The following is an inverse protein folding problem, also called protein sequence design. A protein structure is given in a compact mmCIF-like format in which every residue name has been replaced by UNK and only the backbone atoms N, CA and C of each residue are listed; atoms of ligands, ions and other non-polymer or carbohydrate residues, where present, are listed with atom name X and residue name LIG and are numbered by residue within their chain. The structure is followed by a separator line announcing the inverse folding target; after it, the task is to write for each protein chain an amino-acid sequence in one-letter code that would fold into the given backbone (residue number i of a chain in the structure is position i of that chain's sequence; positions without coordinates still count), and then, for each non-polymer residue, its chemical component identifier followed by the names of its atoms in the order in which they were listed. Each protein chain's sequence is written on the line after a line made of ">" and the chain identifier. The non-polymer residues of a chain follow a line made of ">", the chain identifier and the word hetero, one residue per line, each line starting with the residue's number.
data_IF_347201128918
#
_entry.id   IF_347201128918
#
_cell.length_a   1.000
_cell.length_b   1.000
_cell.length_c   1.000
_cell.angle_alpha   90.00
_cell.angle_beta   90.00
_cell.angle_gamma   90.00
#
_symmetry.space_group_name_H-M   'P 1'
#
loop_
_entity.id
_entity.type
_entity.pdbx_description
1 polymer ?
#
# COMPACT_ATOMS: atom_id res chain seq x y z
N UNK A 1 6.27 -29.64 9.28
CA UNK A 1 6.47 -28.82 8.05
C UNK A 1 7.02 -27.31 8.62
N UNK A 2 7.62 -27.24 7.75
CA UNK A 2 7.88 -25.35 8.27
C UNK A 2 6.00 -24.67 8.02
N UNK A 3 5.78 -23.81 9.40
CA UNK A 3 4.63 -22.88 9.35
C UNK A 3 4.73 -21.86 8.19
N UNK A 4 3.35 -21.22 8.17
CA UNK A 4 3.47 -20.63 7.24
C UNK A 4 3.69 -19.00 7.95
N UNK A 5 4.66 -18.30 7.41
CA UNK A 5 4.97 -16.96 8.01
C UNK A 5 3.36 -15.88 7.86
N UNK A 6 2.71 -15.47 8.88
CA UNK A 6 1.39 -14.85 8.88
C UNK A 6 1.91 -12.84 8.85
N UNK A 7 1.91 -12.24 7.57
CA UNK A 7 1.72 -11.01 7.04
C UNK A 7 0.52 -10.36 7.31
N UNK A 8 0.85 -9.41 8.15
CA UNK A 8 -0.19 -8.41 7.95
C UNK A 8 0.01 -6.98 7.32
N UNK A 9 -0.47 -6.98 6.07
CA UNK A 9 -0.62 -5.44 5.40
C UNK A 9 -1.43 -4.59 6.32
N UNK A 10 -1.01 -3.39 6.75
CA UNK A 10 -2.22 -2.42 7.09
C UNK A 10 -2.17 -0.95 6.15
N UNK A 11 -3.05 -0.73 5.92
CA UNK A 11 -3.23 0.56 5.25
C UNK A 11 -4.61 1.73 5.42
N UNK A 12 -4.68 2.35 5.10
CA UNK A 12 -5.62 3.78 5.59
C UNK A 12 -6.93 3.61 4.44
N UNK A 13 -6.86 2.88 3.97
CA UNK A 13 -7.81 2.23 2.70
C UNK A 13 -8.02 1.42 1.69
N UNK A 14 -7.68 1.18 0.34
CA UNK A 14 -7.81 -0.24 -0.19
C UNK A 14 -6.71 -0.14 -1.41
N UNK A 15 -5.64 0.89 -1.21
CA UNK A 15 -4.65 0.99 -1.85
C UNK A 15 -3.77 0.01 -1.58
N UNK A 16 -3.64 -0.22 -0.57
CA UNK A 16 -2.31 -1.34 0.23
C UNK A 16 -2.63 -2.69 -0.68
N UNK A 17 -4.02 -2.76 -1.29
CA UNK A 17 -3.85 -3.80 -2.04
C UNK A 17 -3.36 -4.22 -3.13
N UNK A 18 -2.45 -3.33 -3.69
CA UNK A 18 -1.40 -3.75 -4.67
C UNK A 18 -0.52 -4.28 -4.18
N UNK A 19 0.04 -3.65 -2.86
CA UNK A 19 1.51 -4.55 -2.29
C UNK A 19 1.01 -6.26 -1.02
N UNK A 20 -0.30 -6.34 -1.42
CA UNK A 20 -0.49 -7.61 -0.67
C UNK A 20 -0.58 -8.60 -2.24
N UNK A 21 -0.91 -7.73 -3.07
CA UNK A 21 -1.46 -8.51 -4.49
C UNK A 21 0.24 -8.69 -4.86
N UNK A 22 1.49 -7.58 -4.82
CA UNK A 22 3.12 -8.30 -4.92
C UNK A 22 3.38 -9.49 -3.95
N UNK A 23 2.62 -9.53 -2.78
CA UNK A 23 3.42 -9.97 -1.56
C UNK A 23 3.17 -11.34 -1.92
N UNK A 24 1.63 -11.80 -2.70
CA UNK A 24 1.13 -12.95 -2.73
C UNK A 24 1.44 -13.83 -4.11
N UNK A 25 1.86 -13.18 -5.37
CA UNK A 25 2.46 -13.19 -6.45
C UNK A 25 4.15 -13.86 -6.10
N UNK A 26 4.63 -13.40 -5.23
CA UNK A 26 6.32 -13.02 -5.18
C UNK A 26 6.60 -14.36 -4.24
N UNK A 27 5.42 -14.29 -2.90
CA UNK A 27 5.46 -15.68 -2.13
C UNK A 27 5.37 -16.92 -3.45
N UNK A 28 3.92 -16.72 -4.18
CA UNK A 28 4.05 -18.01 -4.62
C UNK A 28 5.15 -18.46 -5.85
N UNK A 29 5.85 -17.54 -6.31
CA UNK A 29 7.24 -17.29 -7.17
C UNK A 29 8.25 -18.38 -6.62
N UNK A 30 8.33 -17.92 -5.61
CA UNK A 30 9.25 -18.50 -4.56
C UNK A 30 9.04 -19.67 -3.98
N UNK A 31 8.07 -20.03 -3.95
CA UNK A 31 7.43 -21.37 -3.37
C UNK A 31 7.40 -21.02 -1.49
N UNK A 32 7.26 -20.13 -1.22
CA UNK A 32 7.23 -19.43 -0.02
C UNK A 32 6.05 -19.60 0.69
N UNK A 33 5.26 -20.56 1.56
CA UNK A 33 4.17 -20.40 1.90
C UNK A 33 3.77 -19.11 2.87
N UNK A 34 2.69 -18.44 2.77
CA UNK A 34 2.53 -16.93 3.89
C UNK A 34 1.08 -17.64 4.02
N UNK A 35 0.48 -16.50 5.25
CA UNK A 35 -0.58 -16.70 5.76
C UNK A 35 -1.16 -14.83 5.75
N UNK A 36 -1.34 -14.60 5.15
CA UNK A 36 -2.34 -13.16 4.65
C UNK A 36 -3.04 -12.85 5.03
N UNK A 37 -2.93 -11.13 5.89
CA UNK A 37 -3.97 -10.91 6.45
C UNK A 37 -3.74 -9.18 5.98
N UNK A 38 -4.78 -8.67 5.19
CA UNK A 38 -4.83 -6.88 5.14
C UNK A 38 -5.78 -6.56 5.76
N UNK A 39 -5.43 -5.63 6.50
CA UNK A 39 -6.34 -4.04 7.78
C UNK A 39 -6.50 -2.91 6.99
N UNK A 40 -7.35 -2.67 6.97
CA UNK A 40 -8.10 -1.39 6.15
C UNK A 40 -8.70 -0.29 7.29
N UNK A 41 -8.44 0.41 7.41
CA UNK A 41 -9.21 2.05 8.40
C UNK A 41 -9.64 3.37 7.68
N UNK A 42 -11.08 2.74 6.61
CA UNK A 42 -11.46 3.12 6.18
C UNK A 42 -12.00 4.56 6.51
N UNK A 43 -13.00 4.41 8.31
CA UNK A 43 -13.11 4.81 9.31
C UNK A 43 -12.05 6.61 9.41
N UNK A 44 -10.62 5.79 8.93
CA UNK A 44 -9.93 7.38 9.31
C UNK A 44 -9.17 7.48 8.22
N UNK A 45 -9.67 7.13 6.94
CA UNK A 45 -9.42 8.03 5.43
C UNK A 45 -10.08 8.96 5.36
N UNK A 46 -9.40 9.83 4.20
CA UNK A 46 -7.84 9.87 3.98
C UNK A 46 -7.03 10.37 5.18
N UNK A 47 -6.15 9.91 5.46
CA UNK A 47 -4.91 9.71 6.68
C UNK A 47 -3.92 11.24 6.33
N UNK A 48 -4.22 11.79 5.11
CA UNK A 48 -3.14 12.83 4.79
C UNK A 48 -3.92 14.60 5.52
N UNK A 49 -5.54 14.34 5.57
CA UNK A 49 -6.58 15.02 5.82
C UNK A 49 -6.24 15.30 7.75
N UNK A 50 -5.47 14.54 8.21
CA UNK A 50 -5.44 14.23 9.64
C UNK A 50 -4.37 15.08 10.43
N UNK A 51 -4.49 15.66 11.74
CA UNK A 51 -3.18 16.16 12.50
C UNK A 51 -2.86 15.52 12.74
N UNK A 52 -0.86 15.34 12.70
CA UNK A 52 0.01 14.02 12.98
C UNK A 52 -0.19 13.62 14.33
N UNK A 53 -0.20 14.36 15.48
CA UNK A 53 -0.43 13.45 17.09
C UNK A 53 -1.37 12.29 16.92
N UNK A 54 -2.46 13.09 16.42
CA UNK A 54 -3.92 11.82 16.20
C UNK A 54 -4.02 11.40 15.45
N UNK A 55 -3.23 11.41 14.53
CA UNK A 55 -3.26 10.33 13.35
C UNK A 55 -2.31 9.30 13.75
N UNK A 56 -1.21 9.35 14.57
CA UNK A 56 -0.13 8.45 15.59
C UNK A 56 -0.68 8.01 16.18
N UNK A 57 -1.97 8.88 17.24
CA UNK A 57 -2.14 7.69 18.27
C UNK A 57 -3.03 6.79 17.46
N UNK A 58 -4.22 7.58 16.66
CA UNK A 58 -4.96 6.17 15.90
C UNK A 58 -4.35 4.84 15.74
N UNK A 59 -3.23 5.19 14.89
CA UNK A 59 -2.53 3.84 14.29
C UNK A 59 -1.93 3.24 15.37
N UNK A 60 -1.26 3.81 16.28
CA UNK A 60 -1.01 3.09 17.36
C UNK A 60 -1.75 2.26 17.98
N UNK A 61 -2.56 2.88 18.54
CA UNK A 61 -3.93 1.97 19.16
C UNK A 61 -4.73 0.50 18.32
N UNK A 62 -4.84 0.47 16.82
CA UNK A 62 -5.31 0.41 15.83
C UNK A 62 -4.35 -1.33 15.60
N UNK A 63 -3.01 -0.41 15.64
CA UNK A 63 -1.82 -1.51 15.75
C UNK A 63 -1.68 -2.27 16.98
N UNK A 64 -1.95 -2.08 17.84
CA UNK A 64 -2.01 -2.86 19.21
C UNK A 64 -3.02 -3.92 19.47
N UNK A 65 -4.22 -3.71 18.62
CA UNK A 65 -6.02 -4.40 18.26
C UNK A 65 -5.36 -5.89 17.26
N UNK A 66 -4.42 -4.77 16.30
CA UNK A 66 -4.65 -6.16 15.20
C UNK A 66 -3.65 -6.97 15.62
N UNK A 67 -2.03 -6.57 16.34
CA UNK A 67 -1.31 -7.14 16.96
C UNK A 67 -0.83 -8.56 17.68
N UNK A 68 -2.34 -8.42 18.01
CA UNK A 68 -2.93 -9.34 19.54
C UNK A 68 -3.90 -10.04 18.83
N UNK A 69 -4.91 -9.34 17.80
CA UNK A 69 -5.46 -10.35 16.74
C UNK A 69 -4.89 -11.68 16.00
N UNK A 70 -3.93 -11.03 15.53
CA UNK A 70 -3.49 -11.66 14.02
C UNK A 70 -2.36 -12.30 14.51
N UNK A 71 -1.41 -11.92 15.43
CA UNK A 71 0.10 -12.28 16.33
C UNK A 71 1.32 -12.57 14.69
N UNK A 72 1.03 -11.30 14.24
CA UNK A 72 2.07 -11.78 12.82
C UNK A 72 2.78 -11.77 13.11
N UNK A 73 4.17 -12.23 12.00
CA UNK A 73 5.28 -12.74 12.00
C UNK A 73 6.13 -11.26 11.74
N UNK A 74 5.57 -11.19 10.76
CA UNK A 74 5.75 -9.26 10.01
C UNK A 74 4.66 -7.84 9.82
N UNK A 75 4.81 -7.33 10.39
CA UNK A 75 3.77 -6.08 9.69
C UNK A 75 4.35 -5.60 8.39
N UNK A 76 3.17 -5.26 7.36
CA UNK A 76 3.58 -4.84 6.50
C UNK A 76 2.84 -2.72 6.60
N UNK A 77 3.26 -1.83 6.81
CA UNK A 77 2.66 -0.42 6.70
C UNK A 77 2.74 0.05 5.46
N UNK A 78 1.77 -0.11 4.43
CA UNK A 78 1.60 -0.23 3.10
C UNK A 78 1.16 1.26 2.71
N UNK A 79 0.75 2.18 3.38
CA UNK A 79 0.46 3.57 3.45
C UNK A 79 1.39 4.60 3.78
N UNK A 80 1.85 5.19 2.67
CA UNK A 80 3.47 6.25 2.88
C UNK A 80 2.67 7.21 4.18
N UNK A 81 1.54 7.99 3.97
CA UNK A 81 1.31 8.94 5.08
C UNK A 81 1.60 7.76 6.88
N UNK A 82 1.17 7.12 6.97
CA UNK A 82 1.37 6.04 8.10
C UNK A 82 2.83 5.62 8.14
N UNK A 83 3.27 5.19 7.48
CA UNK A 83 4.48 4.79 7.44
C UNK A 83 5.41 6.67 7.72
N UNK A 84 5.41 7.62 7.62
CA UNK A 84 6.36 8.40 7.47
C UNK A 84 5.49 9.34 8.87
N UNK A 85 4.12 8.93 9.32
CA UNK A 85 3.90 9.49 10.62
C UNK A 85 4.14 8.54 11.97
N UNK A 86 4.29 6.77 12.00
CA UNK A 86 4.12 6.53 13.15
C UNK A 86 4.85 4.87 12.90
N UNK A 87 5.71 5.07 11.41
CA UNK A 87 6.60 4.07 11.65
C UNK A 87 7.93 3.82 12.82
N UNK A 88 8.84 5.15 13.15
CA UNK A 88 9.52 4.94 13.93
C UNK A 88 8.70 4.42 15.46
N UNK A 89 7.61 5.25 15.98
CA UNK A 89 7.34 4.77 17.39
C UNK A 89 6.24 3.56 17.82
N UNK A 90 5.84 2.81 16.01
CA UNK A 90 5.76 1.62 15.69
C UNK A 90 6.66 0.34 16.59
N UNK A 91 8.10 0.76 15.97
CA UNK A 91 9.00 -0.36 15.92
C UNK A 91 9.63 0.22 17.64
N UNK A 92 9.48 1.53 18.64
CA UNK A 92 9.74 1.43 19.47
C UNK A 92 8.55 1.06 20.46
N UNK A 93 7.41 0.47 20.30
CA UNK A 93 6.37 0.19 21.25
C UNK A 93 6.43 -1.46 20.78
N UNK A 94 6.33 -2.31 20.19
CA UNK A 94 6.31 -3.79 19.86
C UNK A 94 7.21 -4.12 19.25
N UNK A 95 7.29 -5.49 19.62
CA UNK A 95 8.77 -6.23 19.17
C UNK A 95 8.69 -6.62 17.63
N UNK A 96 7.19 -7.02 16.67
CA UNK A 96 7.20 -7.24 15.80
C UNK A 96 7.82 -7.16 14.63
N UNK A 97 8.50 -7.52 13.81
CA UNK A 97 9.04 -6.43 12.63
C UNK A 97 7.75 -5.50 11.36
N UNK A 98 8.63 -4.76 11.71
CA UNK A 98 7.71 -3.65 10.46
C UNK A 98 8.50 -3.09 9.74
N UNK A 99 7.64 -3.72 8.53
CA UNK A 99 8.36 -2.87 6.93
C UNK A 99 7.05 -1.96 6.52
N UNK A 100 7.76 -0.21 6.39
CA UNK A 100 7.02 0.83 6.13
C UNK A 100 7.22 0.86 4.49
N UNK A 101 6.64 1.79 3.83
CA UNK A 101 6.37 2.15 2.27
C UNK A 101 7.12 3.64 2.42
N UNK A 102 7.72 3.83 1.48
CA UNK A 102 8.29 5.74 1.37
C UNK A 102 8.00 5.36 -0.24
N UNK A 103 8.66 6.87 -0.43
CA UNK A 103 8.29 7.02 -2.38
C UNK A 103 9.62 6.19 -2.47
N UNK A 104 9.38 5.39 -3.36
CA UNK A 104 10.71 5.15 -4.20
C UNK A 104 11.75 5.54 -5.25
N UNK A 105 12.24 6.95 -4.18
CA UNK A 105 13.23 8.22 -5.07
C UNK A 105 14.03 7.39 -5.20
N UNK A 106 15.52 6.25 -4.63
CA UNK A 106 15.87 5.43 -4.85
C UNK A 106 16.46 4.51 -6.45
N UNK A 107 15.29 4.01 -6.64
CA UNK A 107 15.12 3.21 -8.00
C UNK A 107 14.45 4.23 -9.22
N UNK A 108 13.87 5.47 -8.73
CA UNK A 108 13.76 7.02 -9.66
C UNK A 108 14.83 7.20 -10.57
N UNK A 109 15.36 7.93 -9.29
CA UNK A 109 16.96 8.26 -9.07
C UNK A 109 18.01 7.43 -9.94
N UNK A 110 17.77 5.91 -10.43
CA UNK A 110 19.00 5.03 -11.23
C UNK A 110 17.90 4.37 -11.84
N UNK A 111 16.52 5.29 -12.58
CA UNK A 111 16.03 5.12 -13.84
C UNK A 111 16.04 5.92 -14.46
N UNK A 112 15.73 7.54 -14.19
CA UNK A 112 16.19 8.60 -14.78
C UNK A 112 17.19 8.90 -15.82
N UNK A 113 16.92 9.07 -16.64
CA UNK A 113 18.05 9.75 -17.81
C UNK A 113 18.69 10.80 -18.15
N UNK A 114 17.02 11.68 -18.18
CA UNK A 114 16.31 13.38 -18.03
C UNK A 114 17.67 13.83 -16.91
N UNK A 115 17.67 12.75 -15.79
CA UNK A 115 17.82 13.98 -14.40
C UNK A 115 16.57 14.23 -13.76
N UNK A 116 14.99 14.27 -14.27
CA UNK A 116 13.87 15.09 -13.72
C UNK A 116 12.95 13.76 -13.66
N UNK A 117 12.93 14.24 -12.20
CA UNK A 117 11.69 12.89 -11.47
C UNK A 117 10.63 13.78 -11.24
N UNK A 118 9.13 13.38 -11.22
CA UNK A 118 8.40 13.55 -11.04
C UNK A 118 7.67 12.63 -9.58
N UNK A 119 7.12 13.24 -8.55
CA UNK A 119 7.05 12.23 -7.53
C UNK A 119 5.37 13.03 -7.14
N UNK A 120 4.63 12.07 -7.42
CA UNK A 120 3.20 11.98 -6.92
C UNK A 120 3.07 11.34 -5.96
N UNK A 121 2.65 12.18 -4.30
CA UNK A 121 2.50 11.67 -3.10
C UNK A 121 1.51 12.61 -2.51
N UNK A 122 0.57 12.42 -1.11
CA UNK A 122 0.09 13.09 -0.63
C UNK A 122 0.41 14.48 0.24
N UNK A 123 -0.42 15.31 0.27
CA UNK A 123 0.62 16.53 0.63
C UNK A 123 1.20 16.63 1.94
N UNK A 124 0.77 15.63 3.13
CA UNK A 124 1.57 15.22 4.24
C UNK A 124 2.64 14.64 3.74
N UNK A 125 2.85 13.84 2.54
CA UNK A 125 4.00 12.87 2.43
C UNK A 125 5.04 13.69 2.23
N UNK A 126 4.61 14.36 0.81
CA UNK A 126 5.96 15.70 0.34
C UNK A 126 5.98 16.73 1.60
N UNK A 127 5.33 16.91 2.72
CA UNK A 127 5.34 18.20 3.69
C UNK A 127 6.81 17.28 4.64
N UNK A 128 7.04 16.31 4.87
CA UNK A 128 8.26 15.56 5.50
C UNK A 128 9.30 15.07 5.49
N UNK A 129 9.97 16.11 6.81
CA UNK A 129 11.69 15.53 6.97
C UNK A 129 12.19 14.39 5.72
N UNK A 130 11.60 13.14 6.22
CA UNK A 130 11.97 12.01 5.95
C UNK A 130 11.89 11.70 4.42
N UNK A 131 11.46 12.61 3.45
CA UNK A 131 11.01 12.59 1.67
C UNK A 131 12.62 13.37 1.39
N UNK A 132 12.32 14.94 2.37
CA UNK A 132 13.63 15.56 1.34
C UNK A 132 14.99 14.82 2.39
N UNK A 133 15.22 14.26 3.63
CA UNK A 133 16.03 13.40 3.76
C UNK A 133 16.19 12.19 2.49
N UNK A 134 15.55 11.23 2.17
CA UNK A 134 15.25 10.55 0.74
C UNK A 134 15.82 11.16 -0.31
N UNK A 135 15.56 11.95 -0.65
CA UNK A 135 15.95 12.84 -2.10
C UNK A 135 17.44 13.55 -1.66
N UNK A 136 17.75 13.59 -0.64
CA UNK A 136 19.62 14.28 -0.33
C UNK A 136 20.28 13.35 0.06
N UNK A 137 19.82 12.03 0.01
CA UNK A 137 20.49 10.64 0.14
C UNK A 137 20.82 10.14 -1.09
N UNK A 138 19.74 10.04 -1.98
CA UNK A 138 20.02 8.97 -3.24
C UNK A 138 19.42 9.54 -4.39
N UNK A 139 19.20 11.43 -4.69
CA UNK A 139 18.69 11.49 -5.52
C UNK A 139 19.25 13.24 -5.98
N UNK A 140 20.10 13.67 -4.92
CA UNK A 140 20.97 14.81 -4.45
C UNK A 140 21.03 15.35 -6.46
N UNK A 141 21.64 14.91 -6.98
CA UNK A 141 21.94 14.96 -8.63
C UNK A 141 20.77 14.95 -9.62
N UNK A 142 19.57 15.11 -8.95
CA UNK A 142 18.48 15.25 -10.13
C UNK A 142 17.28 15.91 -9.43
N UNK A 143 16.73 16.69 -10.42
CA UNK A 143 15.49 17.71 -10.28
C UNK A 143 14.46 16.75 -10.26
N UNK A 144 14.30 17.00 -8.75
CA UNK A 144 13.00 16.04 -8.02
C UNK A 144 11.66 16.94 -8.10
N UNK A 145 10.38 16.64 -8.60
CA UNK A 145 9.25 17.75 -8.62
C UNK A 145 8.69 17.09 -7.66
N UNK A 146 8.22 17.55 -6.67
CA UNK A 146 7.20 16.78 -5.42
C UNK A 146 5.87 17.64 -6.07
N UNK A 147 5.08 16.54 -5.95
CA UNK A 147 3.51 17.40 -6.16
C UNK A 147 2.85 16.85 -4.89
N UNK A 148 1.93 17.05 -3.88
CA UNK A 148 0.95 16.57 -3.09
C UNK A 148 -0.34 16.88 -4.52
N UNK A 149 -0.79 15.54 -4.25
CA UNK A 149 -1.89 14.93 -5.40
C UNK A 149 -3.18 15.26 -4.27
N UNK A 150 -3.81 16.35 -3.67
CA UNK A 150 -5.31 16.29 -2.68
C UNK A 150 -5.80 15.41 -3.31
N UNK A 151 -6.44 14.92 -4.42
CA UNK A 151 -8.05 14.35 -4.80
C UNK A 151 -7.42 12.95 -5.54
N UNK A 152 -6.23 12.46 -5.48
CA UNK A 152 -5.92 11.67 -6.45
C UNK A 152 -6.35 10.35 -5.86
N UNK A 153 -6.10 10.29 -4.53
CA UNK A 153 -5.94 9.27 -3.68
C UNK A 153 -7.64 8.93 -3.73
N UNK A 154 -8.69 9.76 -3.54
CA UNK A 154 -10.06 9.76 -3.58
C UNK A 154 -10.76 8.95 -4.84
N UNK A 155 -9.89 9.89 -5.57
CA UNK A 155 -10.00 8.94 -7.17
C UNK A 155 -9.82 7.65 -7.49
N UNK A 156 -8.86 6.99 -6.89
CA UNK A 156 -8.30 5.96 -7.33
C UNK A 156 -9.66 4.97 -6.42
N UNK A 157 -9.91 5.18 -5.17
CA UNK A 157 -11.33 4.63 -4.08
C UNK A 157 -12.41 4.98 -5.02
N UNK A 158 -12.77 5.70 -5.90
CA UNK A 158 -13.81 5.69 -6.75
C UNK A 158 -13.81 4.77 -7.64
N UNK A 159 -12.78 4.91 -8.66
CA UNK A 159 -12.13 4.17 -9.51
C UNK A 159 -12.36 2.18 -9.07
N UNK A 160 -11.99 1.98 -7.64
CA UNK A 160 -12.29 0.60 -7.04
C UNK A 160 -13.55 0.19 -7.11
N UNK A 161 -14.44 0.95 -6.61
CA UNK A 161 -16.52 1.39 -6.33
C UNK A 161 -16.44 1.14 -7.97
N UNK A 162 -15.94 1.29 -9.21
CA UNK A 162 -16.29 1.06 -10.57
C UNK A 162 -17.56 2.72 -11.05
N UNK A 163 -16.85 3.40 -10.00
CA UNK A 163 -17.16 5.00 -10.77
C UNK A 163 -16.16 5.27 -11.86
N UNK A 164 -16.50 5.97 -12.47
CA UNK A 164 -16.10 6.73 -13.81
C UNK A 164 -15.01 7.74 -13.38
N UNK A 165 -13.49 7.82 -13.17
CA UNK A 165 -12.80 8.99 -13.29
C UNK A 165 -12.81 10.22 -14.42
N UNK A 166 -13.27 10.95 -13.53
CA UNK A 166 -13.26 12.26 -14.22
C UNK A 166 -12.02 12.65 -14.94
N UNK A 167 -11.42 12.62 -16.45
CA UNK A 167 -10.06 12.81 -17.23
C UNK A 167 -9.45 13.94 -16.43
N UNK A 168 -10.30 15.53 -17.15
CA UNK A 168 -9.55 16.45 -16.55
C UNK A 168 -9.02 17.01 -15.21
N UNK A 169 -10.00 16.00 -13.72
CA UNK A 169 -9.55 15.88 -12.90
C UNK A 169 -8.42 15.48 -12.68
N UNK A 170 -8.22 14.17 -13.21
CA UNK A 170 -7.15 13.57 -13.03
C UNK A 170 -5.83 14.26 -13.90
N UNK A 171 -6.19 14.59 -14.87
CA UNK A 171 -5.20 15.34 -15.22
C UNK A 171 -4.65 16.32 -14.28
N UNK A 172 -5.42 17.23 -13.84
CA UNK A 172 -5.40 18.45 -13.30
C UNK A 172 -4.39 18.04 -11.92
N UNK A 173 -4.80 16.48 -11.53
CA UNK A 173 -3.88 16.20 -10.43
C UNK A 173 -2.03 15.46 -10.37
N UNK A 174 -1.82 15.49 -11.99
CA UNK A 174 -0.82 14.75 -12.47
C UNK A 174 -0.20 15.86 -12.95
N UNK A 175 -0.46 16.86 -13.73
CA UNK A 175 0.04 17.94 -14.34
C UNK A 175 1.09 18.58 -14.07
N UNK A 176 1.31 18.95 -12.43
CA UNK A 176 2.48 19.28 -11.90
C UNK A 176 3.90 18.40 -11.93
N UNK A 177 3.79 17.96 -12.00
CA UNK A 177 5.53 16.64 -12.26
C UNK A 177 5.64 16.88 -13.20
N UNK A 178 4.60 17.24 -14.37
CA UNK A 178 5.34 16.75 -15.79
C UNK A 178 5.78 18.06 -16.37
N UNK A 179 7.47 18.53 -16.03
CA UNK A 179 7.92 20.11 -16.47
C UNK A 179 9.08 19.33 -17.56
N UNK A 180 9.04 20.42 -18.35
CA UNK A 180 9.99 20.64 -19.08
C UNK A 180 11.40 21.69 -19.06
N UNK A 181 12.47 21.83 -19.10
CA UNK A 181 13.77 22.49 -19.03
C UNK A 181 14.11 23.03 -20.61
N UNK A 182 14.42 24.25 -20.35
CA UNK A 182 14.96 24.96 -21.82
C UNK A 182 16.04 24.70 -21.91
N UNK A 183 16.46 23.45 -21.64
CA UNK A 183 17.67 22.56 -22.46
C UNK A 183 17.22 21.44 -22.89
N UNK A 184 16.04 21.27 -23.01
CA UNK A 184 15.17 20.19 -24.33
C UNK A 184 15.04 19.02 -22.95
N UNK A 185 15.45 18.87 -21.56
CA UNK A 185 15.12 17.69 -20.57
C UNK A 185 13.81 18.00 -19.91
N UNK A 186 13.22 17.00 -19.65
CA UNK A 186 11.98 16.50 -19.39
C UNK A 186 11.75 15.67 -18.33
N UNK A 187 10.88 16.05 -17.19
CA UNK A 187 10.46 14.49 -16.60
C UNK A 187 10.22 13.58 -17.16
N UNK A 188 10.91 12.15 -17.32
CA UNK A 188 11.08 10.78 -17.76
C UNK A 188 10.69 10.08 -16.60
N UNK A 189 10.65 10.15 -15.49
CA UNK A 189 10.22 9.14 -14.20
C UNK A 189 9.22 9.86 -13.47
N UNK A 190 8.42 9.21 -13.30
CA UNK A 190 6.98 9.21 -12.53
C UNK A 190 7.03 8.90 -11.31
N UNK A 191 7.49 9.00 -9.92
CA UNK A 191 7.20 8.35 -8.64
C UNK A 191 5.78 8.10 -8.03
N UNK A 192 5.19 6.69 -8.03
CA UNK A 192 3.64 6.36 -7.21
C UNK A 192 4.27 6.17 -5.76
N UNK A 193 4.03 8.48 -5.15
CA UNK A 193 4.97 7.87 -3.64
C UNK A 193 3.06 7.88 -3.01
N UNK A 194 1.98 7.15 -3.34
CA UNK A 194 0.95 6.45 -2.61
C UNK A 194 0.41 5.41 -2.59
N UNK A 195 0.17 4.32 -2.22
CA UNK A 195 -0.22 3.18 -2.49
C UNK A 195 -1.45 2.82 -3.12
N UNK A 196 -2.39 4.29 -3.36
CA UNK A 196 -3.72 4.16 -4.67
C UNK A 196 -3.50 4.36 -5.32
N UNK A 197 -2.00 5.34 -5.92
CA UNK A 197 -1.78 5.36 -7.17
C UNK A 197 -1.77 4.82 -7.92
N UNK A 198 -0.72 3.55 -7.70
CA UNK A 198 -0.93 2.55 -9.03
C UNK A 198 -2.14 1.79 -9.70
N UNK A 199 -3.45 1.89 -8.54
CA UNK A 199 -4.51 1.91 -9.05
C UNK A 199 -5.29 2.58 -10.29
N UNK A 200 -4.34 3.85 -10.74
CA UNK A 200 -4.83 4.78 -11.70
C UNK A 200 -3.59 4.77 -12.60
N UNK A 201 -2.40 3.79 -12.58
CA UNK A 201 -1.15 4.21 -13.36
C UNK A 201 -1.95 4.19 -15.21
N UNK A 202 -2.39 3.06 -15.60
CA UNK A 202 -3.17 3.25 -16.62
C UNK A 202 -3.62 4.53 -17.35
N UNK A 203 -4.61 5.17 -16.65
CA UNK A 203 -5.12 6.34 -17.15
C UNK A 203 -4.20 7.80 -16.95
N UNK A 204 -3.54 7.61 -15.59
CA UNK A 204 -1.88 8.23 -15.43
C UNK A 204 -0.98 8.67 -16.64
N UNK A 205 -0.59 6.65 -17.01
CA UNK A 205 0.12 6.95 -18.65
C UNK A 205 0.10 7.63 -19.74
N UNK A 206 -1.68 6.78 -19.81
CA UNK A 206 -2.63 7.81 -20.34
C UNK A 206 -2.80 9.12 -20.74
N UNK A 207 -2.36 9.81 -19.88
CA UNK A 207 -3.01 11.53 -19.59
C UNK A 207 -1.73 12.00 -19.38
N UNK A 208 -1.04 11.45 -19.40
CA UNK A 208 0.62 11.90 -19.19
C UNK A 208 1.27 12.80 -20.71
N UNK A 209 1.94 13.96 -20.61
CA UNK A 209 1.64 14.74 -21.80
C UNK A 209 2.78 13.83 -23.17
N UNK A 210 3.59 13.19 -22.42
CA UNK A 210 4.86 12.52 -22.78
C UNK A 210 5.10 11.05 -22.20
N UNK A 211 5.72 9.94 -23.36
CA UNK A 211 5.97 8.64 -22.29
C UNK A 211 6.31 9.28 -21.27
N UNK A 212 6.57 8.36 -19.87
CA UNK A 212 7.50 8.74 -19.06
C UNK A 212 7.70 6.91 -18.27
N UNK A 213 8.58 6.74 -17.47
CA UNK A 213 8.64 5.62 -16.74
C UNK A 213 7.81 5.62 -15.89
N UNK A 214 6.69 4.63 -15.32
CA UNK A 214 6.02 4.87 -13.98
C UNK A 214 6.69 3.90 -12.85
N UNK A 215 7.52 4.04 -11.64
CA UNK A 215 8.17 3.70 -10.59
C UNK A 215 6.96 3.67 -9.48
N UNK A 216 6.46 2.32 -9.10
CA UNK A 216 5.61 1.74 -8.19
C UNK A 216 6.77 1.02 -7.13
N UNK A 217 6.52 1.49 -5.69
CA UNK A 217 7.31 0.53 -4.76
C UNK A 217 6.92 -1.11 -4.27
N UNK A 218 5.46 -1.04 -4.71
CA UNK A 218 4.91 -2.56 -4.07
C UNK A 218 5.88 -3.96 -4.25
N UNK A 219 6.64 -4.03 -5.51
CA UNK A 219 7.07 -5.23 -5.92
C UNK A 219 8.35 -5.08 -4.86
N UNK A 220 9.07 -3.83 -4.27
CA UNK A 220 10.27 -3.71 -3.79
C UNK A 220 9.78 -3.98 -2.08
N UNK A 221 8.67 -3.57 -1.93
CA UNK A 221 7.87 -3.72 -0.16
C UNK A 221 7.66 -4.86 -0.02
N UNK A 222 7.36 -5.91 -0.99
CA UNK A 222 6.90 -7.22 -1.03
C UNK A 222 8.17 -8.10 -0.78
N UNK A 223 9.43 -7.40 -1.69
CA UNK A 223 10.33 -8.15 -1.10
C UNK A 223 10.95 -8.25 -0.01
N UNK A 224 11.26 -7.07 0.53
CA UNK A 224 11.72 -6.92 1.44
C UNK A 224 10.99 -7.44 3.25
N UNK A 225 9.23 -7.61 2.81
CA UNK A 225 8.61 -7.90 3.53
C UNK A 225 9.32 -9.77 3.82
N UNK A 226 9.12 -10.72 2.64
CA UNK A 226 9.09 -11.82 2.59
C UNK A 226 11.00 -12.02 3.13
N UNK A 227 11.70 -10.75 2.75
CA UNK A 227 13.13 -11.28 3.57
C UNK A 227 12.88 -11.51 5.04
N UNK A 228 12.15 -10.32 5.64
CA UNK A 228 12.35 -10.24 6.90
C UNK A 228 11.03 -10.84 7.57
N UNK A 229 9.98 -12.03 7.08
CA UNK A 229 9.28 -12.81 7.68
C UNK A 229 9.92 -13.95 7.55
N UNK A 230 10.18 -14.17 9.27
CA UNK A 230 10.88 -15.17 10.16
C UNK A 230 9.77 -16.32 10.53
N UNK A 231 9.83 -17.83 9.74
CA UNK A 231 8.93 -18.82 9.76
C UNK A 231 8.47 -18.81 11.42
N UNK A 232 7.64 -18.20 12.17
CA UNK A 232 7.73 -19.43 13.39
C UNK A 232 7.46 -20.52 13.83
N UNK A 233 8.37 -21.19 14.52
CA UNK A 233 8.14 -22.49 14.93
C UNK A 233 7.20 -23.46 15.66
N UNK A 234 6.25 -22.03 15.43
CA UNK A 234 4.71 -22.83 16.97
C UNK A 234 3.86 -23.20 15.46
N UNK A 235 3.91 -24.19 14.60
CA UNK A 235 3.18 -24.47 13.68
C UNK A 235 1.69 -25.27 14.28
N UNK A 236 0.75 -24.31 13.89
CA UNK A 236 -0.92 -25.20 14.09
C UNK A 236 -0.41 -26.01 12.81
N UNK A 237 -0.50 -27.18 13.06
CA UNK A 237 -0.21 -28.25 12.29
C UNK A 237 -1.47 -29.32 11.48
N UNK A 238 -2.87 -28.15 11.51
CA UNK A 238 -4.02 -28.00 11.33
C UNK A 238 -4.42 -28.47 10.00
N UNK A 239 -3.42 -27.29 8.98
CA UNK A 239 -3.77 -27.31 7.68
C UNK A 239 -2.71 -27.91 6.62
N UNK A 240 -3.57 -28.79 5.99
CA UNK A 240 -2.91 -29.52 4.53
C UNK A 240 -2.53 -28.18 3.83
N UNK A 241 -1.17 -29.41 3.13
CA UNK A 241 -0.38 -28.18 2.45
C UNK A 241 -0.34 -27.82 0.62
N UNK A 242 -1.43 -27.77 0.21
CA UNK A 242 -2.56 -27.43 -1.15
C UNK A 242 -3.14 -26.10 -1.38
N UNK A 243 -3.36 -25.54 -0.34
CA UNK A 243 -3.98 -24.14 -1.15
C UNK A 243 -3.66 -22.83 0.00
N UNK A 244 -3.49 -21.86 -0.98
CA UNK A 244 -2.60 -20.84 0.16
C UNK A 244 -4.10 -20.18 0.40
N UNK A 245 -4.05 -19.78 1.97
CA UNK A 245 -5.48 -19.60 2.32
C UNK A 245 -6.00 -18.53 2.09
N UNK A 246 -6.71 -18.55 2.15
CA UNK A 246 -7.77 -16.75 1.70
C UNK A 246 -7.15 -15.89 2.18
N UNK A 247 -6.87 -14.58 1.55
CA UNK A 247 -6.52 -12.76 2.55
C UNK A 247 -7.64 -12.74 3.57
N UNK A 248 -7.15 -13.09 4.93
CA UNK A 248 -8.42 -12.34 5.69
C UNK A 248 -8.39 -11.22 5.58
N UNK A 249 -9.56 -10.37 5.71
CA UNK A 249 -10.01 -9.04 5.54
C UNK A 249 -10.15 -8.48 6.70
N UNK A 250 -9.68 -7.36 7.44
CA UNK A 250 -10.34 -6.72 8.16
C UNK A 250 -10.52 -5.09 8.04
N UNK A 251 -11.54 -4.83 8.65
CA UNK A 251 -11.82 -2.85 8.16
C UNK A 251 -12.57 -2.65 9.81
N UNK A 252 -11.85 -1.13 10.38
CA UNK A 252 -12.74 -0.10 10.54
C UNK A 252 -13.93 0.26 10.55
N UNK A 253 -14.83 0.20 11.38
CA UNK A 253 -16.18 0.73 11.21
C UNK A 253 -16.68 1.98 11.35
N UNK A 254 -17.08 3.10 11.17
CA UNK A 254 -17.11 3.91 10.84
C UNK A 254 -17.70 4.94 12.24
N UNK A 255 -18.18 4.10 13.24
CA UNK A 255 -18.92 4.83 14.49
C UNK A 255 -17.53 5.36 15.30
N UNK A 256 -17.70 7.09 15.28
CA UNK A 256 -16.60 7.67 15.93
C UNK A 256 -16.08 7.71 17.35
N UNK A 257 -16.38 6.29 17.97
CA UNK A 257 -15.95 6.05 19.57
C UNK A 257 -15.37 5.06 19.44
N UNK A 258 -15.96 3.75 18.95
CA UNK A 258 -15.35 2.55 18.87
C UNK A 258 -14.29 2.03 17.73
N UNK A 259 -13.32 2.63 17.81
CA UNK A 259 -12.48 1.56 17.16
C UNK A 259 -12.84 0.19 17.36
N UNK A 260 -13.56 -0.35 16.64
CA UNK A 260 -14.22 -1.60 16.87
C UNK A 260 -13.42 -2.51 15.58
N UNK A 261 -12.35 -3.07 15.90
CA UNK A 261 -11.57 -3.41 14.77
C UNK A 261 -12.59 -4.82 14.09
N UNK A 262 -13.88 -4.44 13.39
CA UNK A 262 -14.65 -6.12 12.79
C UNK A 262 -13.53 -6.93 12.17
N UNK A 263 -12.95 -8.07 12.99
CA UNK A 263 -12.60 -9.41 12.66
C UNK A 263 -13.59 -9.55 11.94
N UNK A 264 -14.24 -9.42 10.50
CA UNK A 264 -14.81 -10.69 10.02
C UNK A 264 -13.99 -11.26 9.33
N UNK A 265 -14.11 -12.44 9.46
CA UNK A 265 -13.68 -13.83 8.56
C UNK A 265 -14.64 -13.03 7.14
N UNK A 266 -14.13 -12.34 6.77
CA UNK A 266 -14.70 -12.16 5.47
C UNK A 266 -13.98 -12.96 4.09
N UNK A 267 -14.58 -13.93 4.20
CA UNK A 267 -14.67 -14.85 3.36
C UNK A 267 -14.75 -13.94 1.91
N UNK A 268 -13.96 -13.93 0.84
CA UNK A 268 -13.61 -12.63 -0.16
C UNK A 268 -15.02 -12.70 -1.41
N UNK A 269 -16.35 -13.07 -0.33
CA UNK A 269 -17.92 -13.03 -0.89
C UNK A 269 -18.51 -11.74 -0.37
N UNK A 270 -17.75 -10.75 0.37
CA UNK A 270 -18.37 -9.68 0.69
C UNK A 270 -17.79 -8.55 -0.29
N UNK A 271 -16.63 -8.85 -0.69
CA UNK A 271 -16.25 -7.85 -1.62
C UNK A 271 -16.16 -7.47 -3.20
N UNK A 272 -16.67 -6.65 -3.38
CA UNK A 272 -16.90 -6.53 -4.72
C UNK A 272 -16.12 -7.38 -5.93
N UNK A 273 -16.61 -7.92 -6.73
CA UNK A 273 -15.84 -8.41 -7.80
C UNK A 273 -14.01 -8.21 -8.05
N UNK A 274 -14.23 -6.53 -8.69
CA UNK A 274 -13.10 -6.24 -9.05
C UNK A 274 -12.01 -5.96 -7.85
N UNK A 275 -12.15 -5.58 -6.15
CA UNK A 275 -11.50 -6.12 -5.45
C UNK A 275 -10.82 -7.30 -4.98
N UNK A 276 -11.93 -8.39 -5.39
CA UNK A 276 -11.41 -9.96 -5.76
C UNK A 276 -10.05 -9.79 -6.54
N UNK A 277 -10.15 -9.16 -7.76
CA UNK A 277 -9.26 -9.85 -9.16
C UNK A 277 -8.24 -8.63 -8.97
N UNK A 278 -8.28 -7.64 -8.16
CA UNK A 278 -6.97 -7.00 -7.67
C UNK A 278 -5.89 -7.63 -6.90
N UNK A 279 -6.45 -9.06 -5.92
CA UNK A 279 -5.71 -9.77 -5.30
C UNK A 279 -5.25 -10.65 -5.46
N UNK A 280 -6.05 -11.39 -6.14
CA UNK A 280 -6.19 -12.65 -7.01
C UNK A 280 -5.96 -12.86 -8.35
N UNK A 281 -5.37 -12.23 -9.30
CA UNK A 281 -5.12 -11.87 -10.61
C UNK A 281 -6.81 -12.31 -11.30
N UNK A 282 -6.59 -12.52 -12.51
CA UNK A 282 -7.70 -12.89 -13.64
C UNK A 282 -8.06 -14.41 -13.33
N UNK A 283 -8.81 -14.82 -13.17
CA UNK A 283 -9.33 -16.49 -12.96
C UNK A 283 -9.83 -16.74 -11.95
N UNK A 284 -9.77 -16.07 -10.70
CA UNK A 284 -10.10 -16.79 -9.12
C UNK A 284 -11.59 -16.45 -9.50
N UNK A 285 -12.25 -17.69 -8.98
CA UNK A 285 -13.85 -17.79 -8.70
C UNK A 285 -13.77 -18.09 -6.95
N UNK A 286 -14.56 -17.31 -6.24
CA UNK A 286 -14.34 -17.62 -5.29
C UNK A 286 -15.53 -18.63 -4.84
N UNK A 287 -15.18 -19.57 -3.59
CA UNK A 287 -15.45 -21.38 -3.14
C UNK A 287 -16.42 -20.57 -2.40
N UNK A 288 -17.85 -20.45 -2.78
CA UNK A 288 -18.90 -19.84 -1.61
C UNK A 288 -19.21 -20.87 -0.26
N UNK A 289 -18.54 -20.79 0.87
CA UNK A 289 -18.98 -21.75 1.85
C UNK A 289 -20.48 -21.64 2.57
N UNK A 290 -21.49 -22.52 2.45
CA UNK A 290 -22.40 -22.71 2.54
C UNK A 290 -22.39 -22.15 4.01
N UNK A 291 -23.59 -21.28 4.56
CA UNK A 291 -23.68 -21.05 5.52
C UNK A 291 -24.23 -22.27 6.30
N UNK A 292 -23.66 -22.95 7.18
CA UNK A 292 -24.26 -23.89 8.02
C UNK A 292 -25.49 -23.66 8.81
N UNK A 293 -26.77 -24.25 8.67
CA UNK A 293 -28.01 -23.79 9.15
C UNK A 293 -28.18 -23.98 10.47
N UNK A 294 -28.66 -22.66 10.97
CA UNK A 294 -29.04 -22.09 12.62
C UNK A 294 -29.32 -24.01 13.27
#
# INVERSE_FOLDING_TARGET
>A
MPGRARILVFDSGLGGLTVARALRTLAQERGQPIALFYAADPAGFPYGDWPEDRLRQRILDLMARLIEEVRPDVVVIACNTATVTALEHLRARFDVPFVGTVPAIKPAANATQSGIIGVLATPSTIRREYTERLIHTFAYHCDVILHGAKNLAALAERHLAGESVPQDTLRAEIAPVFVSRPDGRRTDVVVLGCTHYPLLQAQIAALAPWPVQIVDPSAAIARRALEVATVSTEADESQGAQEQPPVAFIATSGAENDAAVMVQDACLTTMPDRLVNILTGEGFRPRMLSKAPV
#
